data_IF_575622514946
#
_entry.id   IF_575622514946
#
_cell.length_a   1.000
_cell.length_b   1.000
_cell.length_c   1.000
_cell.angle_alpha   90.00
_cell.angle_beta   90.00
_cell.angle_gamma   90.00
#
_symmetry.space_group_name_H-M   'P 1'
#
loop_
_entity.id
_entity.type
_entity.pdbx_description
1 polymer ?
#
# COMPACT_ATOMS: atom_id res chain seq x y z
N UNK A 1 -8.27 16.82 -3.03
CA UNK A 1 -8.11 15.67 -2.05
C UNK A 1 -7.05 14.75 -2.49
N UNK A 2 -6.90 14.01 -0.75
CA UNK A 2 -5.74 13.53 -0.83
C UNK A 2 -6.14 11.92 -0.26
N UNK A 3 -5.48 10.82 -0.43
CA UNK A 3 -5.44 9.84 -0.08
C UNK A 3 -4.27 8.87 0.81
N UNK A 4 -4.61 8.46 2.07
CA UNK A 4 -3.59 7.86 2.82
C UNK A 4 -3.52 6.46 3.50
N UNK A 5 -2.37 5.76 3.36
CA UNK A 5 -2.07 4.84 3.94
C UNK A 5 -1.13 4.28 4.59
N UNK A 6 -0.98 3.14 4.97
CA UNK A 6 -0.09 2.95 6.04
C UNK A 6 0.84 1.31 5.32
N UNK A 7 -0.33 1.03 4.30
CA UNK A 7 0.04 -0.21 3.80
C UNK A 7 1.00 0.08 3.09
N UNK A 8 2.48 -0.69 2.70
CA UNK A 8 3.27 -0.49 1.73
C UNK A 8 2.56 -0.97 0.07
N UNK A 9 2.02 -2.46 0.65
CA UNK A 9 1.48 -2.86 -0.75
C UNK A 9 0.38 -2.19 -1.37
N UNK A 10 -0.45 -1.76 -0.76
CA UNK A 10 -1.50 -0.74 -1.43
C UNK A 10 -0.82 0.44 -1.64
N UNK A 11 0.27 0.78 -1.03
CA UNK A 11 0.98 1.86 -1.72
C UNK A 11 1.43 1.88 -3.37
N UNK A 12 2.60 0.54 -2.97
CA UNK A 12 3.11 0.25 -4.09
C UNK A 12 1.59 0.12 -5.48
N UNK A 13 0.69 -0.27 -5.04
CA UNK A 13 -0.20 -0.55 -6.13
C UNK A 13 -0.95 0.39 -6.62
N UNK A 14 -1.34 1.18 -5.75
CA UNK A 14 -1.65 3.06 -6.14
C UNK A 14 -0.62 3.43 -7.34
N UNK A 15 0.44 3.58 -6.82
CA UNK A 15 1.56 3.99 -7.93
C UNK A 15 1.71 3.11 -9.13
N UNK A 16 1.12 2.06 -9.14
CA UNK A 16 1.19 1.52 -10.41
C UNK A 16 0.18 1.62 -11.09
N UNK A 17 -0.78 2.21 -10.47
CA UNK A 17 -2.55 2.60 -10.92
C UNK A 17 -2.15 4.03 -11.89
N UNK A 18 -0.65 5.12 -11.40
CA UNK A 18 -0.62 6.11 -12.14
C UNK A 18 -0.99 7.29 -10.43
N UNK A 19 -1.77 6.73 -9.74
CA UNK A 19 -1.15 8.10 -8.50
C UNK A 19 0.21 8.49 -8.59
N UNK A 20 -0.28 9.78 -7.74
CA UNK A 20 1.09 10.57 -7.80
C UNK A 20 1.16 10.68 -6.03
N UNK A 21 2.62 9.83 -5.77
CA UNK A 21 2.60 10.05 -4.42
C UNK A 21 3.33 11.29 -3.79
N UNK A 22 2.53 11.93 -2.94
CA UNK A 22 3.17 13.45 -2.43
C UNK A 22 3.98 13.84 -1.73
N UNK A 23 3.87 12.62 -0.18
CA UNK A 23 4.83 12.25 0.82
C UNK A 23 5.03 10.89 1.48
N UNK A 24 5.64 10.85 2.11
CA UNK A 24 6.32 9.70 2.53
C UNK A 24 6.77 9.98 4.12
N UNK A 25 5.66 9.76 5.45
CA UNK A 25 6.33 9.90 6.61
C UNK A 25 6.31 9.17 7.53
N UNK A 26 7.13 8.79 8.58
CA UNK A 26 7.64 8.04 9.79
C UNK A 26 6.80 8.61 10.82
N UNK A 27 5.48 7.60 11.62
CA UNK A 27 5.02 8.24 12.63
C UNK A 27 5.77 8.06 13.66
N UNK A 28 5.89 8.38 14.92
CA UNK A 28 5.77 7.97 16.33
C UNK A 28 6.67 6.42 16.63
N UNK A 29 5.76 5.94 16.04
CA UNK A 29 5.39 4.44 16.43
C UNK A 29 6.29 3.76 15.32
N UNK A 30 6.75 4.08 14.49
CA UNK A 30 8.19 3.67 13.27
C UNK A 30 7.14 3.15 12.05
N UNK A 31 5.95 3.50 12.27
CA UNK A 31 4.81 3.19 10.78
C UNK A 31 5.29 4.20 9.81
N UNK A 32 4.89 4.16 8.61
CA UNK A 32 4.72 5.05 7.92
C UNK A 32 3.61 5.04 7.08
N UNK A 33 3.58 6.11 6.88
CA UNK A 33 2.16 6.88 6.09
C UNK A 33 2.44 7.76 5.11
N UNK A 34 1.84 7.03 3.36
CA UNK A 34 1.95 7.39 2.15
C UNK A 34 0.59 8.28 2.28
N UNK A 35 0.89 9.24 1.20
CA UNK A 35 0.07 10.39 1.04
C UNK A 35 -0.05 10.24 -0.09
N UNK A 36 -1.13 10.18 -1.04
CA UNK A 36 -1.34 10.38 -2.48
C UNK A 36 -2.49 11.61 -3.18
N UNK A 37 -1.84 12.22 -4.04
CA UNK A 37 -2.79 12.78 -4.69
C UNK A 37 -4.30 12.02 -5.34
N UNK A 38 -4.98 12.80 -5.20
CA UNK A 38 -6.90 11.99 -5.79
C UNK A 38 -7.58 12.59 -5.68
N UNK A 39 -7.56 13.37 -6.75
CA UNK A 39 -8.33 14.35 -7.09
C UNK A 39 -9.42 14.21 -7.52
N UNK A 40 -9.90 12.67 -7.98
CA UNK A 40 -11.09 12.04 -8.34
C UNK A 40 -11.77 11.00 -7.46
N UNK A 41 -11.20 11.39 -6.05
CA UNK A 41 -11.56 10.34 -4.87
C UNK A 41 -11.28 8.41 -5.23
N UNK A 42 -10.10 8.05 -6.05
CA UNK A 42 -10.79 7.11 -6.51
C UNK A 42 -9.17 5.97 -5.44
N UNK A 43 -8.77 6.51 -4.15
CA UNK A 43 -8.06 5.86 -3.51
C UNK A 43 -9.01 4.85 -2.84
N UNK A 44 -9.54 4.61 -2.69
CA UNK A 44 -10.05 3.87 -1.48
C UNK A 44 -10.95 2.42 -2.49
N UNK A 45 -11.51 3.41 -3.88
CA UNK A 45 -11.70 1.80 -4.56
C UNK A 45 -10.60 1.04 -4.85
N UNK A 46 -9.47 1.68 -5.50
CA UNK A 46 -7.91 1.25 -6.27
C UNK A 46 -7.65 0.21 -4.80
N UNK A 47 -7.61 0.91 -3.50
CA UNK A 47 -7.56 -0.05 -2.59
C UNK A 47 -8.52 -0.96 -2.09
N UNK A 48 -9.09 -1.33 -2.61
CA UNK A 48 -10.81 -2.38 -2.49
C UNK A 48 -9.90 -3.51 -3.57
N UNK A 49 -10.03 -2.46 -4.75
CA UNK A 49 -9.38 -3.45 -5.96
C UNK A 49 -8.19 -4.66 -6.06
N UNK A 50 -7.22 -3.80 -5.25
CA UNK A 50 -5.77 -4.73 -4.97
C UNK A 50 -6.48 -5.65 -3.87
N UNK A 51 -7.45 -5.86 -3.15
CA UNK A 51 -7.66 -7.23 -2.55
C UNK A 51 -7.96 -8.05 -3.18
N UNK A 52 -8.53 -8.30 -3.86
CA UNK A 52 -8.50 -8.96 -5.45
C UNK A 52 -7.92 -9.40 -6.29
N UNK A 53 -6.83 -8.60 -6.00
CA UNK A 53 -5.95 -9.05 -7.48
C UNK A 53 -4.82 -9.80 -7.31
N UNK A 54 -4.00 -10.14 -8.02
CA UNK A 54 -2.79 -10.91 -8.21
C UNK A 54 -1.86 -10.05 -7.27
N UNK A 55 -1.76 -9.23 -7.77
CA UNK A 55 -0.78 -8.12 -6.62
C UNK A 55 -1.17 -9.09 -4.96
N UNK A 56 -1.88 -8.82 -4.74
CA UNK A 56 -2.62 -8.97 -3.40
C UNK A 56 -2.16 -10.62 -3.09
N UNK A 57 -2.42 -11.47 -4.37
CA UNK A 57 -2.11 -12.59 -4.18
C UNK A 57 -0.18 -13.08 -3.80
N UNK A 58 0.42 -12.36 -4.59
CA UNK A 58 1.85 -12.16 -4.87
C UNK A 58 2.26 -11.81 -3.40
N UNK A 59 1.98 -10.34 -2.76
CA UNK A 59 2.22 -9.73 -1.36
C UNK A 59 2.07 -11.04 -0.54
N UNK A 60 0.75 -11.46 -0.79
CA UNK A 60 0.65 -12.72 0.41
C UNK A 60 1.36 -13.43 0.53
N UNK A 61 1.88 -14.37 -0.37
CA UNK A 61 3.09 -15.19 -0.65
C UNK A 61 4.51 -15.09 0.08
N UNK A 62 4.78 -13.55 0.01
CA UNK A 62 5.86 -12.40 0.18
C UNK A 62 5.86 -12.38 1.54
N UNK A 63 4.98 -12.06 2.43
CA UNK A 63 4.99 -12.04 4.11
C UNK A 63 5.04 -13.33 4.63
N UNK A 64 4.25 -14.65 3.51
CA UNK A 64 4.18 -16.03 3.74
C UNK A 64 5.69 -16.78 4.35
N UNK A 65 6.77 -16.13 3.58
CA UNK A 65 8.12 -16.54 3.47
C UNK A 65 8.79 -15.47 4.27
N UNK A 66 8.49 -14.38 4.42
CA UNK A 66 8.85 -13.16 5.31
C UNK A 66 8.92 -14.67 6.67
N UNK A 67 7.78 -14.95 7.00
CA UNK A 67 7.43 -15.59 8.35
C UNK A 67 8.61 -16.37 8.48
N UNK A 68 8.60 -17.42 7.66
CA UNK A 68 9.19 -18.44 7.31
C UNK A 68 10.59 -18.20 7.67
N UNK A 69 11.22 -16.87 6.56
CA UNK A 69 12.50 -16.56 6.83
C UNK A 69 13.21 -16.33 8.51
N UNK A 70 12.40 -15.30 9.07
CA UNK A 70 12.29 -14.81 10.01
C UNK A 70 11.92 -15.32 11.36
N UNK A 71 11.37 -16.68 10.94
CA UNK A 71 10.95 -17.40 12.52
C UNK A 71 11.97 -17.76 13.47
N UNK A 72 12.05 -17.87 14.25
CA UNK A 72 12.96 -18.55 15.35
C UNK A 72 12.82 -19.97 16.01
#
# INVERSE_FOLDING_TARGET
MTYKTSDLSIAAYLMMKGMKLLDATRAHNGQFMFEFDDPNGKGVQLAIEFTGSECAVYDNHVRNLKKILYRN
#
